data_IF_826430038890
#
_entry.id   IF_826430038890
#
_cell.length_a   1.000
_cell.length_b   1.000
_cell.length_c   1.000
_cell.angle_alpha   90.00
_cell.angle_beta   90.00
_cell.angle_gamma   90.00
#
_symmetry.space_group_name_H-M   'P 1'
#
loop_
_entity.id
_entity.type
_entity.pdbx_description
1 polymer ?
#
# COMPACT_ATOMS: atom_id res chain seq x y z
N UNK A 1 -13.25 -9.23 -2.06
CA UNK A 1 -13.04 -10.08 -0.78
C UNK A 1 -11.65 -10.58 0.26
N UNK A 2 -11.50 -10.48 1.31
CA UNK A 2 -10.12 -10.65 1.89
C UNK A 2 -9.86 -11.90 1.84
N UNK A 3 -8.23 -12.39 2.06
CA UNK A 3 -7.67 -13.65 1.38
C UNK A 3 -6.51 -13.59 2.86
N UNK A 4 -6.85 -14.69 3.21
CA UNK A 4 -6.16 -15.10 4.31
C UNK A 4 -5.45 -16.70 3.95
N UNK A 5 -4.08 -16.29 4.22
CA UNK A 5 -3.06 -17.68 3.88
C UNK A 5 -2.41 -17.87 5.52
N UNK A 6 -2.70 -19.26 5.80
CA UNK A 6 -1.96 -19.86 7.09
C UNK A 6 -0.96 -20.63 6.10
N UNK A 7 0.39 -20.63 6.79
CA UNK A 7 1.10 -21.56 6.33
C UNK A 7 2.18 -22.74 7.66
N UNK A 8 1.78 -23.79 7.58
CA UNK A 8 1.48 -24.70 8.50
C UNK A 8 2.85 -25.82 8.60
N UNK A 9 4.11 -25.57 8.10
CA UNK A 9 4.60 -26.24 7.73
C UNK A 9 5.07 -27.39 8.83
N UNK A 10 5.24 -28.74 8.30
CA UNK A 10 5.17 -29.91 9.28
C UNK A 10 6.29 -30.24 10.70
N UNK A 11 5.92 -30.35 11.43
CA UNK A 11 6.75 -30.44 12.55
C UNK A 11 6.97 -28.91 13.23
N UNK A 12 6.56 -27.97 12.53
CA UNK A 12 6.61 -26.90 13.05
C UNK A 12 5.77 -26.33 14.65
N UNK A 13 5.96 -25.07 15.83
CA UNK A 13 5.68 -24.96 16.16
C UNK A 13 5.39 -23.37 16.03
N UNK A 14 5.45 -23.13 14.91
CA UNK A 14 4.61 -21.78 14.26
C UNK A 14 4.13 -22.00 13.57
N UNK A 15 2.80 -20.96 13.06
CA UNK A 15 2.20 -20.99 12.14
C UNK A 15 2.69 -19.64 11.46
N UNK A 16 2.52 -18.93 10.15
CA UNK A 16 2.83 -18.13 9.23
C UNK A 16 1.62 -17.50 8.60
N UNK A 17 1.22 -16.51 9.14
CA UNK A 17 -0.48 -15.82 8.98
C UNK A 17 -0.22 -14.45 7.90
N UNK A 18 -0.23 -14.79 6.93
CA UNK A 18 -0.51 -13.52 5.88
C UNK A 18 -1.92 -13.54 5.35
N UNK A 19 -2.74 -11.89 5.52
CA UNK A 19 -3.20 -11.26 5.49
C UNK A 19 -3.84 -9.92 4.24
N UNK A 20 -4.08 -10.78 2.90
CA UNK A 20 -4.29 -9.27 2.25
C UNK A 20 -5.10 -8.34 2.72
N UNK A 21 -4.68 -6.78 2.94
CA UNK A 21 -4.96 -6.00 3.16
C UNK A 21 -5.99 -5.56 1.87
N UNK A 22 -7.18 -4.67 3.21
CA UNK A 22 -8.24 -3.54 2.40
C UNK A 22 -8.16 -2.41 1.76
N UNK A 23 -8.10 -2.28 0.58
CA UNK A 23 -7.60 -1.13 -0.19
C UNK A 23 -5.78 -1.60 -0.88
N UNK A 24 -5.35 -2.67 -0.81
CA UNK A 24 -3.98 -2.85 -1.54
C UNK A 24 -4.46 -3.51 -3.01
N UNK A 25 -5.89 -3.47 -3.06
CA UNK A 25 -6.13 -3.86 -4.62
C UNK A 25 -6.29 -2.41 -5.46
N UNK A 26 -6.90 -1.09 -4.23
CA UNK A 26 -7.20 -0.19 -4.93
C UNK A 26 -6.00 1.45 -4.68
N UNK A 27 -5.08 0.74 -4.06
CA UNK A 27 -3.77 1.71 -4.57
C UNK A 27 -3.53 1.49 -5.39
N UNK A 28 -3.65 2.04 -6.60
CA UNK A 28 -3.63 2.25 -8.02
C UNK A 28 -2.31 0.92 -8.50
N UNK A 29 -2.35 -0.05 -8.80
CA UNK A 29 -1.32 -0.92 -9.45
C UNK A 29 -0.19 -0.61 -9.98
N UNK A 30 0.57 0.19 -8.94
CA UNK A 30 2.00 1.05 -9.22
C UNK A 30 2.91 -0.38 -9.12
N UNK A 31 2.71 -1.42 -8.65
CA UNK A 31 4.06 -2.52 -8.63
C UNK A 31 3.00 -3.89 -9.08
N UNK A 32 3.51 -4.17 -10.64
CA UNK A 32 3.50 -5.76 -10.92
C UNK A 32 4.22 -6.70 -10.91
N UNK A 33 4.06 -8.41 -10.13
CA UNK A 33 4.90 -8.76 -9.90
C UNK A 33 4.82 -9.67 -10.85
N UNK A 34 6.19 -10.63 -11.02
CA UNK A 34 5.88 -11.95 -12.31
C UNK A 34 6.81 -12.86 -11.82
N UNK A 35 6.21 -14.05 -11.91
CA UNK A 35 7.48 -15.41 -11.74
C UNK A 35 7.84 -15.69 -12.80
N UNK A 36 9.60 -15.27 -12.81
CA UNK A 36 10.02 -15.94 -14.00
C UNK A 36 10.44 -17.34 -13.58
N UNK A 37 10.71 -18.30 -14.23
CA UNK A 37 11.54 -19.98 -14.36
C UNK A 37 11.98 -19.72 -15.51
N UNK A 38 13.78 -19.62 -15.67
CA UNK A 38 14.94 -19.48 -17.06
C UNK A 38 15.28 -21.10 -16.33
N UNK A 39 14.81 -21.48 -18.20
CA UNK A 39 15.90 -23.33 -18.12
C UNK A 39 17.29 -22.56 -19.27
N UNK A 40 18.35 -22.84 -18.24
CA UNK A 40 19.77 -23.06 -18.92
C UNK A 40 19.71 -23.64 -20.24
N UNK A 41 19.42 -24.94 -20.37
CA UNK A 41 20.16 -25.74 -21.53
C UNK A 41 19.15 -25.25 -22.82
N UNK A 42 17.67 -24.79 -22.66
CA UNK A 42 16.99 -24.50 -23.68
C UNK A 42 17.25 -23.05 -24.24
N UNK A 43 17.68 -22.23 -23.12
CA UNK A 43 17.56 -20.91 -23.11
C UNK A 43 16.26 -19.97 -22.86
N UNK A 44 15.00 -21.06 -22.44
CA UNK A 44 14.09 -20.20 -22.36
C UNK A 44 13.58 -19.61 -21.50
N UNK A 45 12.72 -18.58 -21.28
CA UNK A 45 12.17 -18.15 -20.01
C UNK A 45 10.48 -17.90 -20.28
N UNK A 46 10.04 -18.99 -18.96
CA UNK A 46 8.44 -18.83 -19.11
C UNK A 46 7.96 -17.65 -17.82
N UNK A 47 7.52 -17.09 -17.90
CA UNK A 47 6.86 -15.71 -17.19
C UNK A 47 5.17 -15.83 -16.86
N UNK A 48 4.96 -16.15 -15.45
CA UNK A 48 3.68 -15.63 -15.38
C UNK A 48 3.12 -14.32 -14.35
N UNK A 49 2.08 -13.87 -14.84
CA UNK A 49 1.96 -12.78 -13.74
C UNK A 49 1.45 -13.06 -12.27
N UNK A 50 1.79 -12.30 -11.45
CA UNK A 50 0.80 -13.06 -10.29
C UNK A 50 0.18 -11.73 -10.21
N UNK A 51 -1.02 -12.12 -9.74
CA UNK A 51 -2.31 -11.02 -9.54
C UNK A 51 -2.07 -10.45 -8.22
N UNK A 52 -2.76 -8.62 -8.26
CA UNK A 52 -3.20 -8.27 -7.19
C UNK A 52 -3.65 -9.01 -6.43
N UNK A 53 -3.59 -8.97 -4.93
CA UNK A 53 -3.72 -9.94 -3.76
C UNK A 53 -3.06 -11.26 -3.84
N UNK A 54 -2.33 -11.39 -4.53
CA UNK A 54 -1.40 -12.82 -4.72
C UNK A 54 -0.16 -12.70 -3.40
N UNK A 55 0.23 -11.30 -3.23
CA UNK A 55 1.38 -11.24 -2.14
C UNK A 55 0.77 -11.21 -1.00
N UNK A 56 1.96 -12.07 -0.17
CA UNK A 56 1.11 -12.21 1.29
C UNK A 56 2.59 -11.59 1.72
N UNK A 57 2.39 -11.04 2.72
CA UNK A 57 3.59 -10.63 3.77
C UNK A 57 2.95 -11.71 5.35
N UNK A 58 3.49 -12.08 5.39
CA UNK A 58 3.50 -13.75 6.58
C UNK A 58 3.95 -12.92 7.67
N UNK A 59 3.21 -13.62 8.77
CA UNK A 59 4.23 -12.92 9.88
C UNK A 59 3.74 -13.87 11.16
N UNK A 60 4.92 -14.44 11.58
CA UNK A 60 4.92 -15.91 12.40
C UNK A 60 3.98 -15.57 13.72
N UNK A 61 3.38 -17.16 13.80
CA UNK A 61 2.58 -16.97 15.48
C UNK A 61 2.83 -18.35 15.70
N UNK A 62 3.35 -18.15 17.39
CA UNK A 62 3.01 -19.75 17.93
C UNK A 62 1.94 -20.15 18.11
N UNK A 63 1.75 -21.39 18.19
CA UNK A 63 0.91 -22.05 18.47
C UNK A 63 0.50 -21.99 19.99
N UNK A 64 -0.60 -21.68 20.55
CA UNK A 64 -1.15 -21.71 21.68
C UNK A 64 -0.92 -20.13 22.20
N UNK A 65 0.01 -19.17 21.68
CA UNK A 65 -0.11 -18.13 22.47
C UNK A 65 -1.25 -17.13 21.68
N UNK A 66 -2.07 -16.21 22.29
CA UNK A 66 -3.12 -15.39 21.70
C UNK A 66 -2.18 -14.09 21.46
N UNK A 67 -2.78 -13.61 20.00
CA UNK A 67 -1.85 -12.69 19.66
C UNK A 67 -3.51 -11.41 18.96
N UNK A 68 -3.30 -10.36 20.00
CA UNK A 68 -4.06 -9.23 19.73
C UNK A 68 -3.66 -8.88 18.43
N UNK A 69 -4.44 -8.85 17.25
CA UNK A 69 -4.73 -8.38 16.22
C UNK A 69 -4.61 -6.77 16.09
N UNK A 70 -3.73 -6.14 15.87
CA UNK A 70 -3.72 -4.59 15.54
C UNK A 70 -5.21 -4.11 14.56
N UNK A 71 -5.77 -3.16 14.70
CA UNK A 71 -6.60 -2.84 13.76
C UNK A 71 -5.92 -2.79 12.23
N UNK A 72 -6.48 -3.39 11.09
CA UNK A 72 -6.32 -3.26 9.41
C UNK A 72 -5.43 -1.82 9.60
N UNK A 73 -4.47 -1.53 9.33
CA UNK A 73 -3.85 0.30 9.00
C UNK A 73 -4.54 0.33 7.57
N UNK A 74 -5.75 1.27 7.21
CA UNK A 74 -6.10 1.89 6.10
C UNK A 74 -4.98 2.21 5.42
N UNK A 75 -4.70 1.59 4.04
CA UNK A 75 -3.88 2.33 2.85
C UNK A 75 -3.72 3.65 2.75
N UNK A 76 -5.38 3.86 3.07
CA UNK A 76 -6.54 5.49 2.56
C UNK A 76 -7.03 6.08 3.89
N UNK A 77 -6.14 6.81 4.65
CA UNK A 77 -6.64 7.20 5.28
C UNK A 77 -8.00 8.11 5.01
N UNK A 78 -9.16 7.78 5.35
CA UNK A 78 -10.45 8.43 4.99
C UNK A 78 -10.37 9.67 5.57
N UNK A 79 -9.90 10.50 4.81
CA UNK A 79 -9.27 11.97 5.12
C UNK A 79 -10.91 12.98 4.94
N UNK A 80 -11.74 13.63 5.34
CA UNK A 80 -12.36 14.43 4.81
C UNK A 80 -11.80 15.34 4.19
N UNK A 81 -12.52 16.02 3.27
CA UNK A 81 -11.95 17.01 1.91
C UNK A 81 -11.19 17.96 2.17
N UNK A 82 -11.70 18.41 3.60
CA UNK A 82 -10.76 19.81 4.35
C UNK A 82 -9.81 19.49 4.79
N UNK A 83 -9.39 18.05 5.22
CA UNK A 83 -8.43 17.63 5.86
C UNK A 83 -7.36 17.14 4.79
N UNK A 84 -7.80 16.42 3.39
CA UNK A 84 -7.13 16.30 2.32
C UNK A 84 -6.26 17.83 1.66
N UNK A 85 -7.46 18.84 1.45
CA UNK A 85 -6.79 19.96 1.27
C UNK A 85 -5.61 20.62 2.07
N UNK A 86 -5.94 20.23 3.30
CA UNK A 86 -4.87 20.66 4.63
C UNK A 86 -3.57 20.37 4.07
N UNK A 87 -3.80 18.63 3.92
CA UNK A 87 -2.41 18.05 3.69
C UNK A 87 -1.54 18.54 2.40
N UNK A 88 -2.58 18.69 1.63
CA UNK A 88 -1.68 19.17 0.14
C UNK A 88 -0.91 20.20 0.40
N UNK A 89 -1.96 21.26 0.82
CA UNK A 89 -1.01 22.45 1.00
C UNK A 89 0.41 22.25 2.02
N UNK A 90 0.16 21.82 2.85
CA UNK A 90 1.16 21.30 3.89
C UNK A 90 2.36 21.08 2.57
N UNK A 91 2.05 19.92 1.69
CA UNK A 91 3.03 19.05 0.68
C UNK A 91 3.62 19.70 -0.14
N UNK A 92 2.37 20.87 -0.76
CA UNK A 92 3.25 21.65 -1.68
C UNK A 92 3.75 22.92 -1.24
N UNK A 93 3.91 23.31 -0.06
CA UNK A 93 4.68 24.16 0.82
C UNK A 93 5.93 23.42 0.91
N UNK A 94 5.91 22.45 1.46
CA UNK A 94 7.49 22.03 1.42
C UNK A 94 8.18 21.65 0.55
N UNK A 95 7.51 20.52 -0.66
CA UNK A 95 8.16 19.89 -1.70
C UNK A 95 7.76 20.53 -2.89
N UNK A 96 6.94 21.28 -2.96
CA UNK A 96 6.15 22.14 -4.31
C UNK A 96 6.85 22.94 -5.39
N UNK A 97 7.02 23.08 -6.27
CA UNK A 97 7.34 24.10 -7.29
C UNK A 97 7.49 25.09 -6.58
N UNK A 98 7.99 26.63 -7.04
CA UNK A 98 7.86 27.81 -6.96
C UNK A 98 6.42 28.42 -7.22
N UNK A 99 6.16 27.54 -8.54
CA UNK A 99 5.28 28.00 -9.20
C UNK A 99 3.63 27.93 -8.57
N UNK A 100 3.79 26.41 -8.33
CA UNK A 100 2.92 26.09 -7.18
C UNK A 100 1.99 26.55 -5.77
N UNK A 101 3.75 26.96 -4.97
CA UNK A 101 3.00 27.89 -3.84
C UNK A 101 2.53 29.26 -4.42
N UNK A 102 3.56 29.81 -5.40
CA UNK A 102 3.19 31.23 -5.94
C UNK A 102 0.98 31.03 -6.39
N UNK A 103 0.67 29.96 -7.16
CA UNK A 103 -0.54 30.04 -7.18
C UNK A 103 -1.83 29.69 -5.78
N UNK A 104 -1.31 28.72 -4.82
CA UNK A 104 -1.87 29.01 -3.55
C UNK A 104 -1.99 30.20 -2.95
N UNK A 105 -0.73 31.23 -2.72
CA UNK A 105 -0.74 32.02 -1.88
C UNK A 105 -1.55 33.49 -2.94
N UNK A 106 -2.11 33.32 -4.30
CA UNK A 106 -2.57 34.41 -5.29
C UNK A 106 -4.19 34.01 -5.25
N UNK A 107 -4.34 32.72 -5.13
CA UNK A 107 -5.73 31.89 -4.76
C UNK A 107 -6.46 32.56 -3.76
N UNK A 108 -5.33 32.70 -2.60
CA UNK A 108 -6.01 32.83 -0.91
C UNK A 108 -6.05 33.82 -1.10
N UNK A 109 -5.03 35.35 -1.51
CA UNK A 109 -5.09 36.64 -1.48
C UNK A 109 -6.18 36.74 -2.06
N UNK A 110 -7.23 36.05 -3.32
CA UNK A 110 -8.46 36.52 -4.12
C UNK A 110 -9.51 36.00 -3.13
N UNK A 111 -9.83 34.79 -2.90
CA UNK A 111 -10.44 35.06 -1.58
C UNK A 111 -10.38 35.52 -0.09
N UNK A 112 -9.36 36.29 0.19
CA UNK A 112 -9.56 37.56 1.37
C UNK A 112 -10.09 38.63 0.87
N UNK A 113 -9.83 38.90 -0.71
CA UNK A 113 -10.30 40.13 -0.85
C UNK A 113 -9.55 41.24 -0.95
N UNK A 114 -7.92 41.27 -0.69
CA UNK A 114 -7.10 42.02 -1.35
C UNK A 114 -7.13 42.34 -2.33
N UNK A 115 -7.11 43.36 -2.85
CA UNK A 115 -6.94 43.62 -4.35
C UNK A 115 -5.45 43.67 -4.68
#
# INVERSE_FOLDING_TARGET
KRTELVVCPDGCSVEFVGTSYAGEASAGHRSMYALGVFDKETQTLKVMHIGANKIFRLEPKVKGLEYNMPPPTPTVEEMSPDQWTEKRRKTDAIFGSMRQIVMQVTHESKLRGEK
#
